data_IF_628557369500
#
_entry.id   IF_628557369500
#
_cell.length_a   1.000
_cell.length_b   1.000
_cell.length_c   1.000
_cell.angle_alpha   90.00
_cell.angle_beta   90.00
_cell.angle_gamma   90.00
#
_symmetry.space_group_name_H-M   'P 1'
#
loop_
_entity.id
_entity.type
_entity.pdbx_description
1 polymer ?
#
# COMPACT_ATOMS: atom_id res chain seq x y z
N UNK A 1 -37.70 -26.55 -4.59
CA UNK A 1 -37.52 -25.58 -3.29
C UNK A 1 -36.27 -24.73 -4.20
N UNK A 2 -36.39 -23.19 -3.90
CA UNK A 2 -35.02 -22.75 -4.30
C UNK A 2 -34.02 -22.82 -3.09
N UNK A 3 -32.87 -23.16 -4.10
CA UNK A 3 -31.35 -23.57 -2.93
C UNK A 3 -31.06 -21.72 -2.47
N UNK A 4 -30.47 -21.87 -1.30
CA UNK A 4 -30.23 -20.51 -0.24
C UNK A 4 -29.32 -20.87 0.18
N UNK A 5 -28.80 -20.11 0.06
CA UNK A 5 -26.96 -19.68 -0.04
C UNK A 5 -27.10 -19.16 2.02
N UNK A 6 -26.48 -19.74 2.93
CA UNK A 6 -26.17 -19.18 4.17
C UNK A 6 -24.68 -19.04 4.89
N UNK A 7 -24.40 -17.71 4.88
CA UNK A 7 -22.55 -17.65 5.15
C UNK A 7 -22.75 -16.73 6.27
N UNK A 8 -21.76 -16.85 7.64
CA UNK A 8 -21.46 -16.37 8.29
C UNK A 8 -20.09 -15.87 8.24
N UNK A 9 -19.70 -14.81 8.60
CA UNK A 9 -18.30 -14.52 8.26
C UNK A 9 -18.27 -13.32 9.89
N UNK A 10 -16.87 -13.05 10.38
CA UNK A 10 -16.64 -12.29 11.38
C UNK A 10 -16.38 -10.92 10.60
N UNK A 11 -16.28 -9.85 11.60
CA UNK A 11 -15.96 -8.60 11.33
C UNK A 11 -15.27 -8.37 10.29
N UNK A 12 -14.61 -9.00 9.99
CA UNK A 12 -13.14 -8.45 9.20
C UNK A 12 -13.64 -9.41 7.57
N UNK A 13 -14.79 -10.38 7.77
CA UNK A 13 -15.35 -10.52 6.54
C UNK A 13 -14.68 -12.02 6.18
N UNK A 14 -13.98 -12.54 7.12
CA UNK A 14 -13.62 -14.12 7.30
C UNK A 14 -14.56 -14.94 7.41
N UNK A 15 -14.95 -16.16 6.65
CA UNK A 15 -15.76 -17.08 6.52
C UNK A 15 -15.90 -17.83 7.76
N UNK A 16 -16.95 -17.79 8.78
CA UNK A 16 -17.21 -18.67 9.61
C UNK A 16 -17.52 -19.45 9.66
N UNK A 17 -18.94 -19.62 8.90
CA UNK A 17 -19.80 -20.95 8.19
C UNK A 17 -20.03 -20.72 7.00
N UNK A 18 -20.66 -22.19 6.70
CA UNK A 18 -20.95 -21.88 4.67
C UNK A 18 -21.85 -23.28 4.90
N UNK A 19 -23.29 -23.17 4.58
CA UNK A 19 -24.28 -24.06 4.52
C UNK A 19 -23.75 -24.92 2.99
N UNK A 20 -24.79 -26.24 3.06
CA UNK A 20 -24.27 -26.85 1.64
C UNK A 20 -25.34 -26.35 0.63
N UNK A 21 -26.16 -25.25 1.00
CA UNK A 21 -26.95 -24.56 -0.03
C UNK A 21 -25.84 -23.20 -0.40
N UNK A 22 -24.57 -23.01 0.16
CA UNK A 22 -23.88 -22.00 -0.36
C UNK A 22 -22.52 -22.81 -1.28
N UNK A 23 -22.54 -24.09 -0.70
CA UNK A 23 -21.74 -25.20 -1.60
C UNK A 23 -22.26 -25.22 -3.03
N UNK A 24 -23.70 -25.54 -3.02
CA UNK A 24 -24.42 -25.60 -4.62
C UNK A 24 -24.26 -24.55 -5.51
N UNK A 25 -24.77 -23.56 -4.78
CA UNK A 25 -24.66 -21.79 -5.45
C UNK A 25 -23.62 -21.28 -5.82
N UNK A 26 -22.21 -21.18 -4.82
CA UNK A 26 -21.06 -20.46 -5.59
C UNK A 26 -19.91 -21.95 -6.41
N UNK A 27 -20.00 -23.27 -5.53
CA UNK A 27 -19.35 -23.93 -6.31
C UNK A 27 -18.28 -24.18 -5.87
N UNK A 28 -18.06 -23.43 -3.92
CA UNK A 28 -16.69 -23.91 -3.46
C UNK A 28 -17.41 -25.23 -2.21
N UNK A 29 -16.31 -25.73 -1.69
CA UNK A 29 -16.54 -26.56 -0.78
C UNK A 29 -16.23 -25.98 0.56
N UNK A 30 -16.99 -26.23 1.63
CA UNK A 30 -16.96 -25.53 3.19
C UNK A 30 -15.39 -25.92 3.88
N UNK A 31 -15.20 -26.65 3.54
CA UNK A 31 -13.46 -26.48 3.48
C UNK A 31 -12.49 -26.08 2.68
N UNK A 32 -12.97 -25.50 1.85
CA UNK A 32 -11.77 -24.54 0.93
C UNK A 32 -12.27 -23.14 1.13
N UNK A 33 -13.13 -22.76 2.00
CA UNK A 33 -13.49 -21.33 2.19
C UNK A 33 -13.71 -21.26 3.60
N UNK A 34 -13.72 -21.81 4.69
CA UNK A 34 -13.70 -21.43 5.91
C UNK A 34 -12.96 -21.32 6.65
N UNK A 35 -12.73 -20.06 7.62
CA UNK A 35 -11.46 -19.96 7.91
C UNK A 35 -10.13 -19.51 7.23
N UNK A 36 -10.70 -19.47 5.76
CA UNK A 36 -9.13 -19.56 4.77
C UNK A 36 -9.64 -18.31 3.69
N UNK A 37 -11.10 -18.19 3.97
CA UNK A 37 -11.22 -17.10 2.34
C UNK A 37 -12.36 -15.62 3.28
N UNK A 38 -12.55 -15.05 2.55
CA UNK A 38 -13.55 -13.58 2.84
C UNK A 38 -14.40 -13.92 1.97
N UNK A 39 -15.60 -13.05 2.32
CA UNK A 39 -16.83 -13.44 1.57
C UNK A 39 -16.86 -12.32 0.01
N UNK A 40 -15.88 -11.27 0.21
CA UNK A 40 -15.65 -10.52 -0.55
C UNK A 40 -15.18 -11.67 -1.84
N UNK A 41 -14.84 -12.41 -1.85
CA UNK A 41 -14.31 -13.15 -3.31
C UNK A 41 -15.54 -13.57 -3.79
N UNK A 42 -17.16 -13.57 -3.28
CA UNK A 42 -18.26 -13.69 -4.10
C UNK A 42 -18.86 -12.56 -4.89
N UNK A 43 -18.64 -11.39 -4.46
CA UNK A 43 -18.88 -9.67 -5.25
C UNK A 43 -17.92 -9.57 -5.78
N UNK A 44 -18.11 -9.18 -7.43
CA UNK A 44 -17.54 -8.51 -7.98
C UNK A 44 -16.84 -6.91 -7.32
N UNK A 45 -15.75 -6.97 -7.20
CA UNK A 45 -14.73 -5.83 -6.71
C UNK A 45 -15.20 -4.43 -6.67
N UNK A 46 -15.52 -4.33 -7.64
CA UNK A 46 -16.24 -2.38 -7.55
C UNK A 46 -17.37 -2.34 -6.86
N UNK A 47 -18.58 -3.91 -6.46
CA UNK A 47 -19.78 -4.17 -5.86
C UNK A 47 -18.56 -3.77 -3.86
N UNK A 48 -17.92 -4.53 -4.00
CA UNK A 48 -17.48 -4.90 -2.56
C UNK A 48 -17.01 -3.08 -2.08
N UNK A 49 -16.10 -2.52 -3.00
CA UNK A 49 -15.65 -1.32 -3.17
C UNK A 49 -16.85 -0.09 -2.94
N UNK A 50 -17.85 0.24 -3.22
CA UNK A 50 -19.08 0.87 -3.77
C UNK A 50 -20.04 0.92 -2.89
N UNK A 51 -20.20 -0.49 -2.75
CA UNK A 51 -21.45 -1.00 -2.41
C UNK A 51 -21.57 -1.69 -0.19
N UNK A 52 -20.85 -2.02 -0.81
CA UNK A 52 -20.92 -3.39 0.95
C UNK A 52 -20.56 -2.51 2.28
N UNK A 53 -19.54 -1.48 1.57
CA UNK A 53 -19.29 -0.89 3.67
C UNK A 53 -21.21 -0.23 3.92
N UNK A 54 -21.39 0.49 3.29
CA UNK A 54 -22.80 1.13 3.14
C UNK A 54 -23.88 0.50 3.21
N UNK A 55 -24.09 -0.93 2.76
CA UNK A 55 -24.80 -2.16 3.41
C UNK A 55 -24.80 -2.78 4.60
N UNK A 56 -23.37 -2.75 4.87
CA UNK A 56 -23.18 -3.76 6.37
C UNK A 56 -23.51 -2.39 7.05
N UNK A 57 -23.09 -0.83 7.24
CA UNK A 57 -23.51 0.43 7.88
C UNK A 57 -25.05 0.60 8.45
N UNK A 58 -25.70 0.29 6.81
CA UNK A 58 -27.21 -0.09 7.18
C UNK A 58 -27.45 -1.15 8.26
N UNK A 59 -27.26 -2.33 8.20
CA UNK A 59 -27.56 -3.51 9.00
C UNK A 59 -27.37 -3.56 10.14
N UNK A 60 -26.13 -2.69 10.63
CA UNK A 60 -25.86 -2.37 11.70
C UNK A 60 -26.70 -1.18 12.28
N UNK A 61 -27.41 -0.37 11.86
CA UNK A 61 -28.35 0.62 12.34
C UNK A 61 -29.74 0.27 12.16
N UNK A 62 -30.04 -0.46 11.38
CA UNK A 62 -31.30 -0.82 11.20
C UNK A 62 -31.55 -2.37 11.59
N UNK A 63 -30.66 -2.91 12.09
CA UNK A 63 -30.71 -4.38 12.08
C UNK A 63 -30.51 -5.60 11.38
N UNK A 64 -30.79 -5.18 9.46
CA UNK A 64 -30.87 -5.90 8.49
C UNK A 64 -30.53 -5.18 7.25
N UNK A 65 -30.25 -5.45 6.03
CA UNK A 65 -30.16 -4.78 5.09
C UNK A 65 -30.38 -5.81 3.69
N UNK A 66 -31.22 -5.77 2.76
CA UNK A 66 -32.52 -6.66 2.26
C UNK A 66 -31.88 -5.42 1.10
N UNK A 67 -31.57 -6.79 -0.33
CA UNK A 67 -31.60 -6.02 -1.68
C UNK A 67 -31.30 -7.07 -3.06
N UNK A 68 -31.12 -6.21 -4.03
CA UNK A 68 -30.45 -7.03 -5.52
C UNK A 68 -29.32 -6.78 -5.35
N UNK A 69 -28.01 -7.69 -5.73
CA UNK A 69 -26.96 -7.92 -6.13
C UNK A 69 -26.54 -9.07 -7.07
N UNK A 70 -25.37 -8.82 -7.67
CA UNK A 70 -24.95 -9.68 -8.32
C UNK A 70 -23.49 -10.72 -7.85
N UNK A 71 -23.83 -11.27 -8.04
CA UNK A 71 -22.09 -12.94 -7.23
C UNK A 71 -21.58 -13.51 -8.25
N UNK A 72 -20.32 -13.75 -7.79
CA UNK A 72 -19.62 -14.54 -9.19
C UNK A 72 -19.59 -16.31 -8.13
N UNK A 73 -19.69 -17.26 -9.19
CA UNK A 73 -18.83 -18.36 -8.84
C UNK A 73 -18.07 -18.89 -9.06
N UNK A 74 -17.35 -19.76 -8.40
CA UNK A 74 -15.83 -20.62 -8.80
C UNK A 74 -15.24 -20.79 -9.99
N UNK A 75 -16.58 -20.97 -11.16
CA UNK A 75 -16.32 -20.41 -12.73
C UNK A 75 -16.04 -19.33 -12.82
N UNK A 76 -16.13 -18.21 -12.24
CA UNK A 76 -16.23 -16.77 -12.74
C UNK A 76 -17.56 -16.71 -13.16
N UNK A 77 -18.52 -17.31 -13.38
CA UNK A 77 -19.87 -16.71 -13.96
C UNK A 77 -20.59 -16.18 -12.89
N UNK A 78 -21.17 -15.40 -12.98
CA UNK A 78 -21.96 -13.91 -12.61
C UNK A 78 -23.44 -14.52 -12.81
N UNK A 79 -24.05 -14.38 -11.54
CA UNK A 79 -25.26 -14.43 -11.30
C UNK A 79 -26.26 -13.14 -10.25
N UNK A 80 -27.11 -13.25 -10.78
CA UNK A 80 -28.47 -11.97 -9.92
C UNK A 80 -28.61 -12.98 -8.52
N UNK A 81 -29.29 -12.39 -7.30
CA UNK A 81 -29.28 -12.84 -6.14
C UNK A 81 -30.25 -11.65 -5.72
N UNK A 82 -31.28 -12.01 -4.44
CA UNK A 82 -31.97 -11.68 -3.56
C UNK A 82 -31.04 -11.70 -2.23
N UNK A 83 -30.35 -10.72 -1.61
CA UNK A 83 -29.54 -10.71 -0.51
C UNK A 83 -30.18 -9.86 0.96
N UNK A 84 -30.48 -10.71 2.37
CA UNK A 84 -30.40 -10.44 3.09
C UNK A 84 -29.19 -10.53 4.35
N UNK A 85 -28.27 -9.58 4.82
CA UNK A 85 -27.48 -9.04 5.42
C UNK A 85 -27.92 -8.56 7.17
N UNK A 86 -27.39 -9.55 8.19
CA UNK A 86 -27.89 -9.60 9.54
C UNK A 86 -26.60 -9.55 10.23
N UNK A 87 -26.26 -7.88 11.11
CA UNK A 87 -25.49 -8.63 12.46
C UNK A 87 -25.70 -10.25 12.98
N UNK A 88 -24.08 -10.07 13.68
CA UNK A 88 -24.41 -11.57 14.29
C UNK A 88 -23.66 -11.17 15.73
N UNK A 89 -24.59 -11.54 16.60
CA UNK A 89 -24.21 -11.21 18.22
C UNK A 89 -23.74 -12.39 18.86
N UNK A 90 -22.65 -12.47 19.87
CA UNK A 90 -22.43 -13.18 20.69
C UNK A 90 -22.49 -12.58 21.88
N UNK A 91 -23.13 -13.03 23.60
CA UNK A 91 -22.65 -12.20 24.58
C UNK A 91 -23.17 -10.70 24.49
N UNK A 92 -23.57 -10.72 23.82
CA UNK A 92 -24.00 -8.48 23.35
C UNK A 92 -23.07 -8.12 22.85
N UNK A 93 -22.10 -8.39 22.22
CA UNK A 93 -21.15 -7.96 21.13
C UNK A 93 -20.94 -8.99 19.89
N UNK A 94 -20.93 -8.01 19.03
CA UNK A 94 -20.72 -7.87 17.60
C UNK A 94 -20.00 -8.76 16.72
N UNK A 95 -19.71 -10.10 16.74
CA UNK A 95 -19.50 -11.23 16.06
C UNK A 95 -18.90 -11.10 14.70
N UNK A 96 -19.96 -10.41 13.72
CA UNK A 96 -19.82 -10.06 12.22
C UNK A 96 -21.03 -9.98 12.06
N UNK A 97 -21.08 -10.55 10.85
CA UNK A 97 -22.44 -10.67 10.23
C UNK A 97 -22.51 -12.64 9.36
N UNK A 98 -24.04 -12.08 9.49
CA UNK A 98 -24.63 -13.55 8.38
C UNK A 98 -25.39 -12.87 7.00
N UNK A 99 -24.85 -13.38 5.94
CA UNK A 99 -25.77 -13.09 4.40
C UNK A 99 -26.16 -14.28 4.29
N UNK A 100 -27.32 -14.10 3.37
CA UNK A 100 -28.61 -15.28 2.67
C UNK A 100 -28.56 -14.97 1.83
N UNK A 101 -28.41 -15.63 0.63
CA UNK A 101 -28.37 -15.61 -0.70
C UNK A 101 -29.33 -16.38 -0.96
N UNK A 102 -30.43 -15.59 -2.45
CA UNK A 102 -31.30 -16.33 -2.85
C UNK A 102 -31.12 -16.16 -4.84
N UNK A 103 -30.29 -17.41 -5.14
CA UNK A 103 -30.51 -16.83 -6.40
C UNK A 103 -31.54 -16.36 -7.60
N UNK A 104 -32.05 -16.04 -8.89
CA UNK A 104 -32.66 -15.30 -9.26
C UNK A 104 -32.49 -15.65 -10.71
N UNK A 105 -32.58 -16.54 -11.15
CA UNK A 105 -32.23 -17.60 -12.71
C UNK A 105 -32.83 -16.75 -13.61
N UNK A 106 -33.96 -16.17 -13.42
CA UNK A 106 -35.18 -15.46 -14.61
C UNK A 106 -34.29 -13.96 -14.47
N UNK A 107 -33.65 -13.34 -13.71
CA UNK A 107 -32.87 -12.12 -13.66
C UNK A 107 -31.88 -11.93 -14.38
N UNK A 108 -31.43 -11.26 -15.31
CA UNK A 108 -30.05 -10.97 -15.66
C UNK A 108 -29.00 -10.46 -14.79
N UNK A 109 -27.65 -11.12 -14.86
CA UNK A 109 -26.91 -10.22 -14.10
C UNK A 109 -26.64 -8.71 -14.17
N UNK A 110 -26.81 -8.27 -14.96
CA UNK A 110 -26.54 -6.81 -15.73
C UNK A 110 -27.74 -6.00 -15.08
N UNK A 111 -28.84 -6.42 -14.52
CA UNK A 111 -29.87 -6.09 -14.47
C UNK A 111 -29.98 -5.63 -12.77
N UNK A 112 -29.20 -6.79 -12.28
CA UNK A 112 -29.02 -6.63 -10.85
C UNK A 112 -27.65 -6.07 -10.53
N UNK A 113 -27.03 -5.82 -11.46
CA UNK A 113 -25.65 -4.92 -11.24
C UNK A 113 -25.72 -3.24 -10.72
N UNK A 114 -25.47 -3.16 -9.32
CA UNK A 114 -25.80 -1.69 -9.13
C UNK A 114 -25.04 -1.32 -9.60
N UNK A 115 -25.12 0.24 -9.96
CA UNK A 115 -24.92 1.66 -10.54
C UNK A 115 -23.22 1.85 -10.10
N UNK A 116 -22.47 1.89 -10.38
CA UNK A 116 -20.88 2.08 -10.12
C UNK A 116 -20.54 3.65 -10.09
N UNK A 117 -20.53 4.49 -9.30
CA UNK A 117 -20.49 5.11 -9.24
C UNK A 117 -18.82 5.74 -10.07
N UNK A 118 -19.17 7.39 -10.19
CA UNK A 118 -17.89 7.91 -10.50
C UNK A 118 -16.74 8.06 -9.64
N UNK A 119 -16.68 8.38 -8.10
CA UNK A 119 -16.21 8.25 -7.00
C UNK A 119 -15.31 7.13 -6.86
N UNK A 120 -16.29 5.66 -6.85
CA UNK A 120 -16.24 4.23 -6.76
C UNK A 120 -14.87 3.72 -8.08
N UNK A 121 -15.35 4.84 -9.38
CA UNK A 121 -13.70 3.97 -10.15
C UNK A 121 -12.89 5.05 -10.14
N UNK A 122 -12.92 6.24 -9.38
CA UNK A 122 -11.62 6.97 -9.05
C UNK A 122 -11.02 5.79 -8.09
N UNK A 123 -11.79 5.34 -7.14
CA UNK A 123 -11.04 5.31 -5.72
C UNK A 123 -10.72 3.28 -6.32
N UNK A 124 -11.15 2.66 -7.04
CA UNK A 124 -10.33 1.63 -7.97
C UNK A 124 -9.45 1.95 -8.23
N UNK A 125 -8.69 3.31 -9.26
CA UNK A 125 -7.72 3.68 -9.70
C UNK A 125 -6.53 3.50 -8.40
N UNK A 126 -7.12 4.17 -7.49
CA UNK A 126 -6.52 4.90 -5.97
C UNK A 126 -6.05 3.36 -5.34
N UNK A 127 -7.19 2.31 -5.73
CA UNK A 127 -6.55 0.81 -5.04
C UNK A 127 -5.79 0.26 -5.12
N UNK A 128 -5.69 -0.05 -6.78
CA UNK A 128 -4.66 -0.51 -7.97
C UNK A 128 -3.27 -0.06 -7.85
N UNK A 129 -3.58 1.38 -7.71
CA UNK A 129 -2.04 2.34 -7.87
C UNK A 129 -1.49 2.46 -6.49
N UNK A 130 -2.25 1.82 -5.53
CA UNK A 130 -1.50 1.86 -3.96
C UNK A 130 -1.41 3.58 -3.62
N UNK A 131 -2.11 4.17 -4.06
CA UNK A 131 -1.79 5.88 -3.60
C UNK A 131 -1.72 6.22 -1.87
N UNK A 132 -2.23 5.39 -0.90
CA UNK A 132 -2.00 5.96 0.09
C UNK A 132 0.05 5.87 0.40
N UNK A 133 0.78 4.97 -0.60
CA UNK A 133 2.01 5.04 -0.31
C UNK A 133 2.74 5.94 -1.12
N UNK A 134 2.28 6.50 -2.65
CA UNK A 134 2.74 7.80 -2.91
C UNK A 134 3.47 8.52 -2.18
N UNK A 135 2.99 9.31 -0.91
CA UNK A 135 3.13 10.05 0.11
C UNK A 135 4.85 9.27 0.24
N UNK A 136 5.50 8.06 0.15
CA UNK A 136 6.64 8.06 0.17
C UNK A 136 7.99 8.38 -1.13
N UNK A 137 7.18 8.76 -2.24
CA UNK A 137 8.10 9.78 -3.10
C UNK A 137 7.87 11.03 -3.08
N UNK A 138 6.42 11.51 -2.57
CA UNK A 138 5.73 12.96 -2.56
C UNK A 138 7.29 13.74 -1.75
N UNK A 139 7.60 13.23 -0.76
CA UNK A 139 8.15 13.39 0.31
C UNK A 139 9.50 13.78 -0.08
N UNK A 140 10.38 12.87 -0.47
CA UNK A 140 11.37 12.95 -0.75
C UNK A 140 11.55 13.84 -1.90
N UNK A 141 10.84 14.12 -2.99
CA UNK A 141 10.67 15.06 -4.00
C UNK A 141 10.85 16.46 -3.27
N UNK A 142 9.70 17.01 -2.42
CA UNK A 142 9.81 18.07 -1.56
C UNK A 142 10.39 18.19 -0.53
N UNK A 143 11.32 17.44 -0.42
CA UNK A 143 12.35 17.81 0.96
C UNK A 143 13.92 18.12 -0.20
N UNK A 144 13.98 17.75 -1.60
CA UNK A 144 14.92 18.10 -2.33
C UNK A 144 14.63 19.53 -3.26
N UNK A 145 13.27 19.42 -3.34
CA UNK A 145 12.52 20.71 -3.49
C UNK A 145 13.08 22.18 -3.01
N UNK A 146 12.81 21.93 -1.73
CA UNK A 146 12.60 23.14 -0.54
C UNK A 146 14.46 23.31 -0.31
N UNK A 147 15.15 22.41 -0.34
CA UNK A 147 16.12 22.79 -0.30
C UNK A 147 17.23 23.29 -1.48
N UNK A 148 16.63 23.03 -2.57
CA UNK A 148 16.50 23.63 -4.16
C UNK A 148 16.45 25.32 -4.18
N UNK A 149 15.12 25.15 -3.64
CA UNK A 149 14.76 26.52 -3.19
C UNK A 149 14.95 27.83 -2.66
N UNK A 150 15.71 26.98 -1.29
CA UNK A 150 16.73 28.03 -0.59
C UNK A 150 17.65 28.46 -1.18
N UNK A 151 18.23 27.50 -2.02
CA UNK A 151 20.06 28.30 -2.37
C UNK A 151 19.62 28.84 -4.13
N UNK A 152 17.95 28.87 -4.48
CA UNK A 152 17.90 29.26 -6.30
C UNK A 152 18.66 30.82 -6.08
N UNK A 153 19.24 31.04 -6.86
CA UNK A 153 19.72 32.29 -7.09
C UNK A 153 18.74 33.46 -8.31
N UNK A 154 17.58 32.12 -8.53
CA UNK A 154 16.74 33.17 -9.80
C UNK A 154 14.96 32.73 -9.35
N UNK A 155 14.17 32.52 -9.77
CA UNK A 155 12.68 32.22 -9.99
C UNK A 155 12.90 30.28 -10.01
N UNK A 156 12.42 29.92 -9.45
CA UNK A 156 12.47 28.13 -8.78
C UNK A 156 11.64 27.49 -10.23
N UNK A 157 12.55 26.37 -10.73
CA UNK A 157 11.93 25.88 -11.74
C UNK A 157 10.77 25.25 -12.26
N UNK A 158 9.35 25.00 -11.93
CA UNK A 158 8.51 24.93 -11.77
C UNK A 158 8.14 23.92 -12.42
N UNK A 159 8.45 23.90 -13.79
CA UNK A 159 8.42 23.08 -15.12
C UNK A 159 9.16 21.43 -14.66
N UNK A 160 10.24 21.76 -14.08
CA UNK A 160 11.25 20.34 -14.32
C UNK A 160 11.00 20.31 -12.51
N UNK A 161 10.23 20.57 -11.34
CA UNK A 161 9.64 20.27 -10.43
C UNK A 161 8.39 19.25 -11.11
N UNK A 162 7.53 19.92 -11.56
CA UNK A 162 6.48 18.88 -11.68
C UNK A 162 7.26 17.86 -12.91
N UNK A 163 7.61 18.08 -14.25
CA UNK A 163 8.27 16.60 -14.48
C UNK A 163 8.60 15.44 -13.62
N UNK A 164 9.86 16.12 -12.97
CA UNK A 164 10.32 15.27 -11.61
C UNK A 164 9.31 14.76 -10.54
N UNK A 165 8.35 15.37 -10.26
CA UNK A 165 7.93 14.62 -9.58
C UNK A 165 6.81 13.86 -10.17
N UNK A 166 5.74 13.77 -11.31
CA UNK A 166 5.13 13.22 -11.79
C UNK A 166 5.95 11.48 -12.58
N UNK A 167 7.01 11.97 -12.99
CA UNK A 167 8.49 11.32 -13.55
C UNK A 167 8.18 10.16 -11.95
N UNK A 168 8.80 10.92 -11.20
CA UNK A 168 8.71 9.88 -9.78
C UNK A 168 7.87 8.81 -9.32
N UNK A 169 6.65 9.51 -9.32
CA UNK A 169 5.34 9.36 -9.27
C UNK A 169 4.45 7.88 -10.31
N UNK A 170 4.70 7.83 -11.29
CA UNK A 170 4.75 7.07 -12.70
C UNK A 170 5.72 5.81 -12.14
N UNK A 171 7.10 5.85 -11.95
CA UNK A 171 7.39 5.00 -11.17
C UNK A 171 7.73 4.16 -10.26
N UNK A 172 7.22 4.79 -9.30
CA UNK A 172 6.40 4.22 -8.02
C UNK A 172 4.95 3.51 -8.29
N UNK A 173 4.31 4.66 -9.17
CA UNK A 173 3.09 3.53 -9.92
C UNK A 173 3.81 2.23 -10.15
N UNK A 174 4.66 1.90 -11.15
CA UNK A 174 5.25 0.74 -11.78
C UNK A 174 5.83 -0.23 -10.69
N UNK A 175 6.52 0.37 -9.44
CA UNK A 175 6.55 -0.48 -8.54
C UNK A 175 5.52 -1.35 -7.67
N UNK A 176 4.89 -0.80 -7.47
CA UNK A 176 3.86 -1.23 -6.83
C UNK A 176 2.75 -2.39 -7.83
N UNK A 177 2.67 -1.73 -8.88
CA UNK A 177 2.08 -2.91 -9.88
C UNK A 177 2.73 -3.70 -9.86
N UNK A 178 4.32 -3.67 -10.44
CA UNK A 178 5.07 -4.80 -10.67
C UNK A 178 5.00 -5.53 -8.85
N UNK A 179 5.00 -5.14 -7.90
CA UNK A 179 5.02 -5.82 -6.52
C UNK A 179 3.94 -6.72 -6.74
N UNK A 180 2.39 -6.17 -6.79
CA UNK A 180 1.09 -6.95 -7.22
C UNK A 180 0.86 -8.05 -7.83
N UNK A 181 1.44 -7.61 -9.35
CA UNK A 181 1.74 -8.86 -10.22
C UNK A 181 2.61 -10.27 -9.85
N UNK A 182 3.81 -9.74 -9.44
CA UNK A 182 4.80 -11.00 -9.23
C UNK A 182 4.17 -11.22 -7.77
N UNK A 183 3.89 -10.55 -6.54
CA UNK A 183 3.21 -11.32 -5.36
C UNK A 183 1.82 -12.16 -6.00
N UNK A 184 1.06 -12.17 -6.63
CA UNK A 184 0.31 -12.93 -7.16
C UNK A 184 0.87 -14.16 -7.85
N UNK A 185 1.70 -14.07 -8.90
CA UNK A 185 2.06 -14.94 -10.11
C UNK A 185 3.02 -15.79 -8.95
N UNK A 186 3.21 -15.50 -7.71
CA UNK A 186 4.34 -16.29 -7.18
C UNK A 186 3.36 -17.10 -5.84
N UNK A 187 1.63 -16.85 -5.82
CA UNK A 187 1.01 -17.39 -4.75
C UNK A 187 0.98 -16.67 -3.61
N UNK A 188 2.10 -15.66 -3.23
CA UNK A 188 2.46 -14.93 -2.02
C UNK A 188 1.25 -14.34 -1.22
N UNK A 189 0.19 -13.34 -2.55
CA UNK A 189 -0.70 -13.08 -1.90
C UNK A 189 -1.83 -13.72 -1.58
N UNK A 190 -1.78 -14.93 -2.59
CA UNK A 190 -3.08 -15.80 -2.42
C UNK A 190 -3.22 -16.77 -1.08
N UNK A 191 -1.98 -17.01 -0.07
CA UNK A 191 -1.92 -17.72 0.96
C UNK A 191 -1.58 -17.06 2.46
N UNK A 192 -1.52 -15.02 1.79
CA UNK A 192 -1.97 -14.68 3.18
C UNK A 192 -3.50 -14.24 3.31
N UNK A 193 -4.17 -14.50 4.97
CA UNK A 193 -5.33 -14.00 4.83
C UNK A 193 -5.28 -13.24 6.18
N UNK A 194 -3.99 -12.67 6.42
CA UNK A 194 -4.19 -12.19 8.00
C UNK A 194 -3.62 -10.66 7.77
N UNK A 195 -3.83 -9.66 6.49
CA UNK A 195 -3.32 -8.85 6.04
C UNK A 195 -4.18 -7.75 6.39
N UNK A 196 -3.86 -6.54 6.75
CA UNK A 196 -4.34 -5.16 7.02
C UNK A 196 -4.59 -4.14 5.89
N UNK A 197 -5.25 -4.58 5.18
CA UNK A 197 -5.92 -3.32 4.36
C UNK A 197 -6.07 -1.98 4.76
N UNK A 198 -5.46 -1.17 3.99
CA UNK A 198 -4.43 -1.45 3.01
C UNK A 198 -3.23 -1.05 3.06
N UNK A 199 -2.74 -1.74 4.28
CA UNK A 199 -1.15 -1.52 4.71
C UNK A 199 -0.29 -3.20 4.30
N UNK A 200 -0.85 -3.61 4.65
CA UNK A 200 -0.10 -5.36 4.16
C UNK A 200 -1.07 -6.08 2.99
N UNK A 201 -0.30 -7.19 2.88
CA UNK A 201 -0.87 -7.86 1.53
C UNK A 201 -1.01 -7.60 -0.01
N UNK A 202 -0.70 -6.53 0.04
CA UNK A 202 -0.90 -5.46 -1.70
C UNK A 202 -1.71 -5.07 -1.60
N UNK A 203 -2.07 -4.20 -2.83
CA UNK A 203 -3.65 -4.16 -2.62
C UNK A 203 -5.32 -4.60 -3.10
N UNK A 204 -4.49 -6.33 -3.47
CA UNK A 204 -5.28 -7.50 -3.90
C UNK A 204 -6.53 -6.67 -4.72
N UNK A 205 -6.31 -5.97 -5.35
CA UNK A 205 -7.05 -5.79 -6.78
C UNK A 205 -7.05 -6.72 -7.79
N UNK A 206 -6.09 -7.53 -7.90
CA UNK A 206 -6.63 -8.95 -8.48
C UNK A 206 -7.37 -9.78 -7.62
N UNK A 207 -7.18 -10.20 -6.11
CA UNK A 207 -8.34 -11.13 -5.11
C UNK A 207 -9.75 -10.44 -5.60
N UNK A 208 -9.65 -9.06 -5.42
CA UNK A 208 -10.85 -8.52 -5.26
C UNK A 208 -11.51 -8.53 -6.81
N UNK A 209 -10.99 -9.09 -7.90
CA UNK A 209 -11.25 -8.87 -9.68
C UNK A 209 -11.32 -7.27 -10.03
N UNK A 210 -10.71 -6.42 -9.29
CA UNK A 210 -10.77 -4.84 -10.00
C UNK A 210 -10.46 -4.93 -11.10
N UNK A 211 -9.43 -5.68 -11.71
CA UNK A 211 -8.00 -5.84 -12.57
C UNK A 211 -7.25 -7.53 -12.65
N UNK A 212 -7.19 -7.39 -13.83
CA UNK A 212 -6.52 -8.85 -14.30
C UNK A 212 -5.38 -8.28 -14.00
N UNK A 213 -4.29 -9.95 -13.31
CA UNK A 213 -3.41 -9.97 -13.05
C UNK A 213 -2.50 -9.63 -14.28
N UNK A 214 -2.27 -9.61 -15.70
CA UNK A 214 -1.99 -9.31 -17.00
C UNK A 214 -2.58 -7.44 -16.85
N UNK A 215 -3.67 -7.34 -16.48
CA UNK A 215 -4.41 -5.68 -16.56
C UNK A 215 -3.06 -4.97 -15.64
N UNK A 216 -2.95 -5.76 -14.16
CA UNK A 216 -2.14 -5.36 -13.50
C UNK A 216 -0.59 -4.87 -14.01
N UNK A 217 -0.11 -5.49 -14.52
CA UNK A 217 1.56 -5.91 -14.94
C UNK A 217 1.30 -4.45 -16.64
N UNK A 218 0.22 -4.24 -17.33
CA UNK A 218 0.15 -3.34 -18.23
C UNK A 218 0.26 -2.04 -17.56
N UNK A 219 -0.68 -1.68 -16.62
CA UNK A 219 -0.74 -0.35 -16.09
C UNK A 219 0.65 -0.38 -15.47
N UNK A 220 1.99 -1.35 -14.77
CA UNK A 220 3.34 -1.16 -14.54
C UNK A 220 3.74 -0.66 -15.84
N UNK A 221 3.56 -1.06 -17.00
CA UNK A 221 4.24 -0.88 -17.95
C UNK A 221 4.33 0.11 -18.96
N UNK A 222 2.74 0.71 -18.07
CA UNK A 222 2.82 2.21 -18.79
C UNK A 222 3.28 3.44 -18.02
N UNK A 223 3.11 2.79 -16.53
CA UNK A 223 3.45 3.91 -16.04
C UNK A 223 5.01 4.16 -15.72
N UNK A 224 5.76 2.62 -16.08
CA UNK A 224 7.42 2.91 -16.56
C UNK A 224 7.66 3.56 -17.76
N UNK A 225 7.09 3.35 -19.01
CA UNK A 225 7.27 4.17 -19.88
C UNK A 225 6.63 5.64 -20.01
N UNK A 226 5.82 6.15 -19.40
CA UNK A 226 5.60 7.46 -18.88
C UNK A 226 6.83 7.97 -18.52
N UNK A 227 6.69 7.07 -17.06
CA UNK A 227 8.25 8.12 -16.53
C UNK A 227 9.92 7.36 -17.20
N UNK A 228 10.02 6.93 -18.26
CA UNK A 228 10.83 6.89 -19.29
C UNK A 228 10.62 7.69 -19.86
N UNK A 229 9.50 8.00 -20.36
CA UNK A 229 9.58 9.39 -21.52
C UNK A 229 9.95 10.61 -20.77
N UNK A 230 9.07 10.79 -19.67
CA UNK A 230 9.42 12.09 -19.10
C UNK A 230 10.86 12.43 -18.59
N UNK A 231 11.53 11.16 -17.94
CA UNK A 231 12.90 11.17 -17.53
C UNK A 231 13.96 11.18 -18.97
N UNK A 232 13.54 10.68 -20.18
CA UNK A 232 14.25 11.39 -21.25
C UNK A 232 14.24 12.87 -21.99
N UNK A 233 13.00 13.51 -21.02
CA UNK A 233 13.03 14.85 -21.25
C UNK A 233 14.13 15.64 -20.36
N UNK A 234 14.01 14.89 -19.27
CA UNK A 234 15.06 15.53 -17.99
C UNK A 234 16.61 15.16 -18.64
N UNK A 235 16.48 14.27 -19.06
CA UNK A 235 18.18 13.74 -19.58
C UNK A 235 18.63 14.86 -20.25
N UNK A 236 17.83 15.01 -21.65
CA UNK A 236 18.21 16.20 -22.36
C UNK A 236 18.36 17.91 -22.10
N UNK A 237 17.70 18.22 -20.52
CA UNK A 237 17.81 18.93 -20.12
C UNK A 237 18.96 19.69 -19.42
N UNK A 238 18.92 18.06 -18.65
CA UNK A 238 19.77 18.48 -17.42
C UNK A 238 21.01 17.19 -17.54
N UNK A 239 21.86 16.57 -18.61
CA UNK A 239 22.64 15.72 -18.83
C UNK A 239 22.05 14.50 -18.59
N UNK A 240 23.06 13.57 -19.14
CA UNK A 240 23.27 12.00 -18.77
C UNK A 240 23.66 11.36 -17.53
N UNK A 241 24.13 11.73 -16.30
CA UNK A 241 23.97 11.80 -14.85
C UNK A 241 23.11 11.40 -14.67
N UNK A 242 21.22 11.70 -14.70
CA UNK A 242 19.81 10.97 -14.49
C UNK A 242 19.24 10.25 -15.61
N UNK A 243 20.51 9.52 -16.31
CA UNK A 243 20.07 8.28 -16.51
C UNK A 243 20.51 6.87 -15.59
N UNK A 244 21.48 7.21 -14.80
CA UNK A 244 21.86 6.48 -13.80
C UNK A 244 21.00 6.29 -12.41
N UNK A 245 20.20 7.37 -12.07
CA UNK A 245 18.99 7.80 -11.62
C UNK A 245 18.23 6.56 -12.07
N UNK A 246 18.18 6.93 -12.97
CA UNK A 246 16.91 6.87 -13.80
C UNK A 246 16.28 4.68 -13.98
N UNK A 247 18.06 4.37 -14.10
CA UNK A 247 18.19 2.99 -14.27
C UNK A 247 18.00 2.10 -13.13
N UNK A 248 18.87 2.98 -11.98
CA UNK A 248 18.41 2.29 -10.58
C UNK A 248 17.29 1.96 -10.09
N UNK A 249 16.16 3.09 -10.63
CA UNK A 249 15.35 3.15 -9.70
C UNK A 249 14.02 1.88 -10.62
N UNK A 250 14.02 2.23 -12.30
CA UNK A 250 13.43 1.43 -12.67
C UNK A 250 14.14 -0.45 -12.68
N UNK A 251 15.19 -0.51 -12.77
CA UNK A 251 15.89 -2.07 -12.32
C UNK A 251 15.58 -2.27 -10.79
N UNK A 252 15.66 -1.32 -9.50
CA UNK A 252 14.95 -1.58 -8.36
C UNK A 252 13.29 -1.83 -8.17
N UNK A 253 12.55 -1.19 -9.47
CA UNK A 253 11.16 -0.81 -9.34
C UNK A 253 10.37 -2.51 -10.04
N UNK A 254 11.64 -3.25 -10.71
CA UNK A 254 11.12 -4.28 -11.22
C UNK A 254 11.72 -5.47 -10.84
N UNK A 255 13.12 -5.57 -10.49
CA UNK A 255 13.80 -6.40 -9.45
C UNK A 255 13.66 -6.93 -7.75
N UNK A 256 12.55 -5.80 -7.20
CA UNK A 256 12.05 -5.71 -6.16
C UNK A 256 11.25 -6.96 -5.86
N UNK A 257 10.63 -7.57 -6.38
CA UNK A 257 9.73 -8.86 -6.73
C UNK A 257 10.24 -9.68 -7.71
N UNK A 258 10.46 -9.37 -8.79
CA UNK A 258 10.55 -10.37 -10.02
C UNK A 258 11.70 -10.94 -9.69
N UNK A 259 12.02 -12.41 -10.61
CA UNK A 259 13.03 -13.43 -10.80
C UNK A 259 14.13 -12.64 -11.42
N UNK A 260 14.92 -12.68 -11.30
CA UNK A 260 15.84 -13.55 -10.72
C UNK A 260 16.10 -12.85 -9.36
N UNK A 261 15.89 -11.68 -9.03
CA UNK A 261 16.48 -10.91 -7.75
C UNK A 261 15.39 -11.18 -6.97
N UNK A 262 14.01 -10.98 -6.55
CA UNK A 262 13.29 -10.08 -5.69
C UNK A 262 14.13 -10.47 -4.44
N UNK A 263 14.40 -9.06 -4.50
CA UNK A 263 15.20 -8.03 -3.27
C UNK A 263 14.12 -8.04 -2.18
N UNK A 264 12.76 -8.12 -2.26
CA UNK A 264 11.86 -8.21 -1.47
C UNK A 264 11.85 -9.87 -0.45
N UNK A 265 12.45 -10.44 -1.09
CA UNK A 265 12.68 -11.55 -0.58
C UNK A 265 14.02 -12.32 0.48
N UNK A 266 15.01 -11.20 0.00
CA UNK A 266 16.25 -11.46 0.50
C UNK A 266 16.97 -10.64 1.70
N UNK A 267 16.87 -11.36 3.24
CA UNK A 267 17.40 -11.15 4.65
C UNK A 267 18.18 -9.54 4.05
N UNK A 268 16.97 -8.65 4.46
CA UNK A 268 17.33 -7.17 3.91
C UNK A 268 17.76 -6.38 2.95
N UNK A 269 18.01 -6.95 1.95
CA UNK A 269 18.19 -6.57 0.72
C UNK A 269 16.70 -5.53 0.46
N UNK A 270 15.56 -5.68 0.28
CA UNK A 270 14.56 -5.08 -0.06
C UNK A 270 14.50 -3.93 0.75
N UNK A 271 14.65 -3.96 2.18
CA UNK A 271 14.44 -2.95 3.45
C UNK A 271 15.35 -1.88 2.69
N UNK A 272 16.93 -2.49 2.68
CA UNK A 272 17.74 -1.42 1.89
C UNK A 272 17.46 -0.39 0.90
N UNK A 273 17.11 -1.66 -0.01
CA UNK A 273 17.15 -0.78 -1.64
C UNK A 273 15.26 -0.11 -1.04
N UNK A 274 14.46 0.16 -0.56
CA UNK A 274 13.93 0.48 -0.38
C UNK A 274 14.33 2.20 0.06
N UNK A 275 14.92 2.05 1.38
CA UNK A 275 15.81 2.83 2.37
C UNK A 275 16.52 3.94 1.44
N UNK A 276 17.12 2.92 0.33
CA UNK A 276 18.02 3.95 -0.50
C UNK A 276 17.24 4.72 -1.61
N UNK A 277 16.14 3.62 -2.50
CA UNK A 277 15.67 4.77 -3.65
C UNK A 277 15.20 5.56 -2.78
N UNK A 278 13.34 5.87 -1.93
CA UNK A 278 12.93 6.96 -1.70
C UNK A 278 13.46 7.63 -0.36
N UNK A 279 15.23 7.51 -0.23
CA UNK A 279 15.58 8.36 -0.13
C UNK A 279 16.67 8.65 -0.48
N UNK A 280 18.09 8.80 -0.31
CA UNK A 280 18.99 9.42 -0.97
C UNK A 280 19.22 9.57 -2.70
N UNK A 281 18.75 8.74 -3.22
CA UNK A 281 18.63 8.16 -4.55
C UNK A 281 17.40 9.47 -5.42
N UNK A 282 16.58 9.49 -4.75
CA UNK A 282 15.33 10.20 -4.89
C UNK A 282 15.66 11.89 -4.25
N UNK A 283 16.11 11.79 -3.39
CA UNK A 283 16.48 13.39 -3.16
C UNK A 283 17.38 13.70 -3.89
N UNK A 284 18.93 12.77 -4.47
CA UNK A 284 19.83 13.47 -5.09
C UNK A 284 19.43 13.72 -7.01
N UNK A 285 18.65 12.80 -7.39
CA UNK A 285 18.47 13.16 -8.27
C UNK A 285 17.13 13.68 -8.67
N UNK A 286 16.48 14.18 -7.42
CA UNK A 286 15.70 15.48 -7.63
C UNK A 286 16.39 17.12 -7.83
N UNK A 287 17.43 16.67 -6.49
CA UNK A 287 18.35 17.99 -6.29
C UNK A 287 18.64 18.12 -7.54
N UNK A 288 19.59 17.44 -8.49
CA UNK A 288 20.40 17.18 -9.68
C UNK A 288 19.65 17.91 -10.74
N UNK A 289 18.03 17.02 -10.70
CA UNK A 289 16.96 17.40 -12.09
C UNK A 289 16.51 19.50 -11.74
N UNK A 290 16.78 19.79 -10.73
CA UNK A 290 16.43 21.10 -10.39
C UNK A 290 17.30 21.87 -10.66
N UNK A 291 18.69 21.74 -9.84
CA UNK A 291 19.70 23.30 -10.21
C UNK A 291 21.00 22.54 -11.36
N UNK A 292 20.91 20.95 -11.27
CA UNK A 292 22.17 20.59 -12.47
C UNK A 292 23.32 20.45 -11.77
N UNK A 293 23.48 20.40 -10.66
CA UNK A 293 24.51 20.18 -9.80
C UNK A 293 24.09 19.21 -8.66
N UNK A 294 25.33 18.62 -8.24
CA UNK A 294 24.97 16.96 -7.41
C UNK A 294 26.28 17.04 -6.49
N UNK A 295 26.05 17.19 -5.29
CA UNK A 295 26.62 17.30 -4.02
C UNK A 295 26.20 15.74 -2.93
N UNK A 296 27.31 15.66 -2.71
CA UNK A 296 26.92 14.36 -1.25
C UNK A 296 25.62 14.92 -0.20
N UNK A 297 25.54 15.96 -0.23
CA UNK A 297 24.36 16.71 0.25
C UNK A 297 23.04 16.39 0.42
N UNK A 298 23.42 16.18 -1.45
CA UNK A 298 21.88 15.84 -1.89
C UNK A 298 21.57 13.94 -1.41
N UNK A 299 22.62 13.43 -1.52
CA UNK A 299 22.27 12.47 -0.62
C UNK A 299 22.06 12.65 0.87
N UNK A 300 22.60 12.95 1.60
CA UNK A 300 22.53 12.81 3.48
C UNK A 300 21.00 13.23 3.59
N UNK A 301 20.41 14.77 2.63
CA UNK A 301 19.50 14.68 2.98
C UNK A 301 17.65 14.00 2.68
N UNK A 302 18.39 12.97 2.03
CA UNK A 302 17.53 11.63 1.83
C UNK A 302 17.26 11.05 3.11
N UNK A 303 18.42 10.43 3.64
CA UNK A 303 18.84 9.66 4.74
C UNK A 303 18.08 9.72 5.96
N UNK A 304 16.84 10.75 6.81
CA UNK A 304 16.14 10.79 7.55
C UNK A 304 14.70 9.73 6.60
N UNK A 305 14.27 10.58 5.28
CA UNK A 305 12.85 10.49 4.58
C UNK A 305 13.32 8.83 4.49
N UNK A 306 14.36 7.83 3.85
CA UNK A 306 14.46 6.60 3.39
C UNK A 306 14.50 6.19 4.72
N UNK A 307 14.85 6.24 5.76
CA UNK A 307 14.58 5.22 7.43
C UNK A 307 13.13 5.49 7.73
N UNK A 308 12.80 6.61 7.65
CA UNK A 308 11.29 6.62 8.02
C UNK A 308 10.59 6.27 6.80
N UNK A 309 10.94 5.76 5.42
CA UNK A 309 9.89 5.10 3.81
C UNK A 309 10.65 3.71 4.51
N UNK A 310 11.47 3.29 5.09
CA UNK A 310 12.02 1.99 5.25
C UNK A 310 11.11 1.10 6.57
N UNK A 311 10.91 2.23 7.84
CA UNK A 311 10.27 1.79 8.75
C UNK A 311 8.71 1.47 8.26
N UNK A 312 7.87 2.33 7.09
CA UNK A 312 6.73 1.75 6.86
C UNK A 312 6.54 0.34 6.18
N UNK A 313 7.88 0.31 5.51
CA UNK A 313 7.98 -1.16 4.74
C UNK A 313 7.75 -2.69 5.79
N UNK A 314 8.87 -2.17 7.26
CA UNK A 314 9.14 -3.07 7.86
C UNK A 314 8.02 -3.45 8.84
N UNK A 315 7.22 -2.05 9.30
CA UNK A 315 5.46 -2.25 10.07
C UNK A 315 4.79 -2.69 9.25
N UNK A 316 4.57 -3.26 8.09
CA UNK A 316 3.69 -3.38 6.91
C UNK A 316 3.82 -5.10 7.04
N UNK A 317 5.50 -5.37 7.06
CA UNK A 317 5.95 -6.91 7.24
C UNK A 317 5.59 -7.36 8.42
N UNK A 318 5.08 -7.15 9.23
CA UNK A 318 5.16 -7.96 10.45
C UNK A 318 3.51 -8.74 10.50
N UNK A 319 2.05 -8.02 10.14
CA UNK A 319 0.73 -8.99 9.38
C UNK A 319 1.19 -10.06 8.62
N UNK A 320 2.20 -9.45 7.51
CA UNK A 320 2.60 -10.95 6.16
C UNK A 320 3.31 -11.67 6.64
N UNK A 321 4.27 -11.64 7.61
CA UNK A 321 5.23 -12.83 8.35
C UNK A 321 4.96 -14.04 8.11
N UNK A 322 4.29 -14.32 8.98
CA UNK A 322 3.45 -15.75 8.83
C UNK A 322 3.30 -16.32 7.09
N UNK A 323 2.72 -15.71 6.42
CA UNK A 323 2.82 -16.05 4.82
C UNK A 323 4.21 -15.90 4.09
N UNK A 324 4.55 -15.00 4.34
CA UNK A 324 5.71 -14.54 3.89
C UNK A 324 6.76 -15.88 4.20
N UNK A 325 7.08 -16.38 5.04
CA UNK A 325 7.89 -17.55 5.77
C UNK A 325 7.14 -18.35 5.05
N UNK A 326 6.03 -18.71 4.49
CA UNK A 326 5.26 -20.18 4.25
C UNK A 326 6.24 -19.89 2.62
N UNK A 327 6.28 -19.00 1.75
CA UNK A 327 6.23 -18.60 0.31
C UNK A 327 7.47 -18.46 0.44
N UNK A 328 8.96 -18.73 1.29
CA UNK A 328 10.07 -18.67 1.23
C UNK A 328 10.39 -16.94 1.06
N UNK A 329 9.82 -15.74 1.56
CA UNK A 329 10.24 -14.96 1.09
C UNK A 329 10.83 -14.28 2.69
N UNK A 330 12.14 -14.20 2.76
CA UNK A 330 12.53 -13.96 3.53
C UNK A 330 13.08 -12.71 3.94
N UNK A 331 12.44 -11.57 4.02
CA UNK A 331 12.43 -10.22 4.82
C UNK A 331 13.01 -9.98 6.58
N UNK A 332 13.24 -8.88 7.01
CA UNK A 332 14.24 -8.97 8.17
C UNK A 332 13.15 -9.43 9.27
N UNK A 333 12.29 -8.68 9.13
CA UNK A 333 10.76 -9.22 10.18
C UNK A 333 10.56 -10.87 10.16
N UNK A 334 10.59 -11.36 9.00
CA UNK A 334 10.86 -13.33 9.08
C UNK A 334 12.14 -13.55 9.47
N UNK A 335 12.99 -13.29 9.50
CA UNK A 335 14.73 -13.55 9.89
C UNK A 335 15.04 -13.47 11.20
N UNK A 336 14.79 -12.21 11.41
CA UNK A 336 14.28 -11.95 12.75
C UNK A 336 12.96 -12.64 14.24
N UNK A 337 12.31 -13.00 13.49
CA UNK A 337 10.89 -12.75 14.12
C UNK A 337 10.63 -12.09 15.03
N UNK A 338 8.99 -11.79 14.22
CA UNK A 338 8.59 -10.33 14.86
C UNK A 338 8.43 -9.58 15.86
N UNK A 339 8.73 -10.86 17.21
CA UNK A 339 9.24 -10.56 18.82
C UNK A 339 10.50 -9.36 18.81
N UNK A 340 11.35 -10.01 18.00
CA UNK A 340 12.81 -8.92 17.93
C UNK A 340 12.76 -7.95 17.12
N UNK A 341 12.31 -8.32 15.80
CA UNK A 341 11.41 -7.29 14.44
C UNK A 341 11.31 -5.87 14.97
N UNK A 342 10.47 -6.11 16.28
CA UNK A 342 9.54 -4.40 16.91
C UNK A 342 10.88 -3.76 17.31
N UNK A 343 11.95 -3.91 17.86
CA UNK A 343 13.24 -3.20 18.02
C UNK A 343 13.73 -2.50 16.65
N UNK A 344 13.59 -3.23 15.80
CA UNK A 344 14.49 -2.49 14.15
C UNK A 344 13.60 -1.43 14.34
N UNK A 345 11.88 -1.69 13.94
CA UNK A 345 11.11 -0.67 14.07
C UNK A 345 11.37 0.91 14.81
N UNK A 346 11.85 0.95 16.03
CA UNK A 346 12.11 1.58 17.25
C UNK A 346 13.00 2.32 16.29
N UNK A 347 14.38 1.27 16.40
CA UNK A 347 15.61 1.80 15.56
C UNK A 347 15.95 2.71 14.41
N UNK A 348 15.03 2.23 13.51
CA UNK A 348 14.64 2.59 12.32
C UNK A 348 14.38 4.71 12.42
N UNK A 349 12.82 4.42 13.56
CA UNK A 349 12.42 6.09 13.76
C UNK A 349 13.49 6.49 14.48
N UNK A 350 14.36 6.19 15.37
CA UNK A 350 15.19 6.88 16.03
C UNK A 350 16.18 7.62 14.93
N UNK A 351 16.67 6.34 14.32
CA UNK A 351 17.80 6.85 13.61
C UNK A 351 17.31 8.08 13.12
N UNK A 352 16.23 8.24 12.41
CA UNK A 352 15.84 8.98 11.26
C UNK A 352 15.81 10.18 12.16
N UNK A 353 15.27 10.51 13.35
CA UNK A 353 15.32 12.05 13.73
C UNK A 353 16.67 11.89 14.49
N UNK A 354 17.77 10.97 14.96
CA UNK A 354 19.28 11.52 15.12
C UNK A 354 19.65 11.51 14.16
N UNK A 355 19.40 11.52 12.88
CA UNK A 355 20.24 11.56 11.13
C UNK A 355 19.91 13.11 11.22
N UNK A 356 18.40 13.86 10.93
CA UNK A 356 18.38 15.26 11.26
C UNK A 356 19.10 16.37 12.39
N UNK A 357 19.44 15.47 13.76
CA UNK A 357 20.03 16.31 14.25
C UNK A 357 21.46 16.80 14.15
N UNK A 358 21.95 15.29 13.80
CA UNK A 358 23.23 15.48 13.23
C UNK A 358 23.59 15.74 12.22
N UNK A 359 23.24 16.24 10.95
CA UNK A 359 22.55 16.86 9.93
C UNK A 359 22.93 18.29 10.19
N UNK A 360 22.04 18.97 11.61
CA UNK A 360 22.23 19.99 11.92
C UNK A 360 23.50 20.66 12.78
N UNK A 361 24.04 19.64 13.76
CA UNK A 361 25.10 19.95 14.33
C UNK A 361 26.27 20.02 13.31
N UNK A 362 26.52 19.37 12.33
CA UNK A 362 27.83 19.35 11.41
C UNK A 362 27.56 20.34 10.38
N UNK A 363 26.19 21.13 10.53
CA UNK A 363 25.85 22.48 9.67
C UNK A 363 25.37 21.86 8.05
N UNK A 364 25.03 20.73 7.72
CA UNK A 364 24.69 20.00 6.76
C UNK A 364 23.23 20.70 6.99
N UNK A 365 22.25 20.84 7.49
CA UNK A 365 20.79 21.09 7.56
C UNK A 365 21.01 22.43 8.44
N UNK A 366 19.78 23.70 8.01
CA UNK A 366 19.67 25.04 8.70
C UNK A 366 19.01 24.68 10.09
N UNK A 367 19.02 25.50 11.02
CA UNK A 367 18.10 24.82 12.24
C UNK A 367 17.00 24.82 12.35
N UNK A 368 16.30 25.43 11.06
CA UNK A 368 15.03 25.53 11.22
C UNK A 368 14.73 23.71 10.40
N UNK A 369 15.46 22.71 10.23
CA UNK A 369 14.99 21.41 9.74
C UNK A 369 14.78 20.70 11.25
N UNK A 370 15.20 21.12 12.35
CA UNK A 370 14.45 20.42 14.06
C UNK A 370 13.19 20.38 13.84
N UNK A 371 11.98 21.75 12.92
CA UNK A 371 11.16 21.89 13.27
C UNK A 371 10.33 20.26 12.76
N UNK A 372 11.29 19.44 11.87
CA UNK A 372 10.95 17.88 11.70
C UNK A 372 10.27 17.29 12.98
N UNK A 373 11.68 17.62 14.33
CA UNK A 373 11.33 16.64 15.82
C UNK A 373 9.70 17.09 15.97
N UNK A 374 9.22 17.86 15.89
CA UNK A 374 7.72 18.01 16.22
C UNK A 374 6.33 16.89 15.61
N UNK A 375 7.01 15.69 14.45
CA UNK A 375 6.52 14.94 14.58
C UNK A 375 7.13 13.53 15.54
N UNK A 376 8.18 13.94 16.43
CA UNK A 376 8.40 12.86 17.77
C UNK A 376 7.72 12.00 18.30
N UNK A 377 6.12 12.96 18.68
CA UNK A 377 5.11 12.66 19.63
C UNK A 377 4.21 11.37 18.44
N UNK A 378 4.12 11.25 17.36
CA UNK A 378 3.52 10.33 16.42
C UNK A 378 4.42 9.64 16.49
N UNK A 379 5.84 9.53 16.06
CA UNK A 379 6.66 8.66 16.23
C UNK A 379 6.63 7.75 17.71
N UNK A 380 6.74 8.25 19.16
CA UNK A 380 6.53 7.67 19.64
C UNK A 380 5.29 6.57 20.07
N UNK A 381 3.84 7.35 19.77
CA UNK A 381 2.78 6.83 19.73
C UNK A 381 3.27 5.28 18.77
N UNK A 382 3.49 5.63 17.48
CA UNK A 382 3.23 4.35 16.69
C UNK A 382 4.60 3.12 17.58
N UNK A 383 6.04 3.56 17.89
CA UNK A 383 7.00 2.67 18.62
C UNK A 383 6.40 1.98 19.17
N UNK A 384 5.73 2.66 20.73
CA UNK A 384 5.13 1.95 21.28
C UNK A 384 3.59 1.07 21.06
N UNK A 385 2.74 1.16 20.03
CA UNK A 385 1.95 0.59 19.65
C UNK A 385 2.91 -0.81 19.02
N UNK A 386 3.94 -1.01 18.24
CA UNK A 386 4.74 -1.67 17.51
C UNK A 386 5.46 -2.55 18.57
N UNK A 387 5.55 -2.04 19.71
CA UNK A 387 6.49 -2.75 20.72
C UNK A 387 5.30 -4.02 21.69
N UNK A 388 4.34 -3.26 22.05
CA UNK A 388 3.13 -3.58 22.74
C UNK A 388 2.30 -4.80 21.94
N UNK A 389 2.34 -4.46 20.33
CA UNK A 389 0.83 -4.85 20.12
C UNK A 389 1.55 -5.52 18.63
N UNK A 390 2.50 -5.71 18.07
CA UNK A 390 3.18 -6.36 17.48
C UNK A 390 2.74 -7.79 16.30
N UNK A 391 1.98 -8.41 17.62
CA UNK A 391 1.15 -9.58 16.94
C UNK A 391 -0.32 -9.84 16.96
N UNK A 392 -0.63 -8.76 17.35
CA UNK A 392 -2.14 -8.52 16.93
C UNK A 392 -2.60 -6.97 16.09
N UNK A 393 -4.20 -7.29 15.91
CA UNK A 393 -4.60 -6.41 14.92
C UNK A 393 -4.63 -4.44 15.25
N UNK A 394 -4.21 -4.38 16.64
CA UNK A 394 -3.91 -2.93 17.15
C UNK A 394 -2.96 -2.35 16.37
N UNK A 395 -1.82 -3.51 16.10
CA UNK A 395 -0.47 -3.05 14.83
C UNK A 395 -1.15 -2.16 13.90
N UNK A 396 -2.35 -2.50 13.22
CA UNK A 396 -3.12 -1.35 11.99
C UNK A 396 -3.08 0.05 12.15
N UNK A 397 -3.17 0.26 13.43
CA UNK A 397 -2.81 2.11 14.28
C UNK A 397 -1.37 2.18 14.01
N UNK A 398 -0.17 1.83 13.96
CA UNK A 398 1.44 1.29 13.83
C UNK A 398 1.22 2.08 12.28
N UNK A 399 0.89 0.97 11.48
CA UNK A 399 0.88 1.12 10.09
C UNK A 399 0.65 1.86 9.65
N UNK A 400 -0.91 3.26 9.79
CA UNK A 400 -1.39 4.15 9.15
C UNK A 400 -0.58 5.20 10.13
N UNK A 401 -0.14 5.30 10.90
CA UNK A 401 0.61 6.00 12.21
C UNK A 401 1.85 6.12 11.70
N UNK A 402 2.75 5.45 10.99
CA UNK A 402 4.15 5.50 10.20
C UNK A 402 4.09 5.83 8.74
N UNK A 403 3.07 6.47 8.15
CA UNK A 403 2.48 6.54 7.26
C UNK A 403 2.28 8.17 7.50
N UNK A 404 1.61 8.23 7.94
CA UNK A 404 1.41 10.20 8.66
C UNK A 404 2.60 10.75 9.57
N UNK A 405 3.31 9.80 10.48
CA UNK A 405 4.44 10.22 11.03
C UNK A 405 5.83 10.67 9.13
N UNK A 406 6.11 9.77 8.46
CA UNK A 406 7.16 9.66 7.33
C UNK A 406 6.28 11.16 6.45
N UNK A 407 5.15 11.54 6.37
CA UNK A 407 4.53 12.51 5.87
C UNK A 407 4.90 13.74 6.57
N UNK A 408 4.23 13.82 7.87
CA UNK A 408 4.56 14.79 8.70
C UNK A 408 5.83 15.01 8.87
N UNK A 409 6.80 14.50 9.27
CA UNK A 409 8.28 14.58 9.30
C UNK A 409 9.24 15.46 8.05
N UNK A 410 8.59 14.75 7.17
CA UNK A 410 8.75 15.40 5.90
C UNK A 410 8.63 16.33 5.30
N UNK A 411 7.18 17.13 5.70
CA UNK A 411 6.73 18.26 5.42
C UNK A 411 7.75 19.33 6.20
N UNK A 412 7.64 18.74 7.58
CA UNK A 412 8.28 19.61 8.37
C UNK A 412 9.33 20.03 8.01
N UNK A 413 10.73 18.81 7.57
CA UNK A 413 12.07 18.68 7.18
C UNK A 413 12.15 19.87 5.75
N UNK A 414 11.46 19.11 4.73
CA UNK A 414 11.21 20.01 3.86
C UNK A 414 10.83 21.79 4.33
N UNK A 415 9.47 21.92 5.03
CA UNK A 415 9.77 23.52 5.34
C UNK A 415 10.94 23.83 5.97
N UNK A 416 11.42 23.23 7.24
CA UNK A 416 12.41 23.78 8.05
C UNK A 416 14.01 24.10 6.93
N UNK A 417 14.14 22.88 5.70
CA UNK A 417 14.89 23.72 4.78
C UNK A 417 14.89 24.86 3.59
N UNK A 418 13.55 24.61 3.92
CA UNK A 418 12.89 26.05 2.91
C UNK A 418 13.26 27.54 3.65
N UNK A 419 13.18 27.39 4.22
CA UNK A 419 13.46 28.72 5.94
C UNK A 419 14.64 28.75 6.12
N UNK A 420 15.39 28.23 5.92
CA UNK A 420 17.11 28.48 6.10
C UNK A 420 18.41 28.50 5.06
#
# INVERSE_FOLDING_TARGET
>A
MTVKSVITCDMEGRIVTYNPGAEEVFGWTADEVVGKRRVSMFSPGPIVLGHVGNWLKTADVEGRWEGRTVFVRRDGSPFAADVRITPTFKDGEQMGYCGVSTPLPDVSPDEAYPPISLATRLFTGLVITRAPFLTATIVPVLVAAAAAWAVAAGPFPWGLFSLVMVAAMALHVAANTFNDHFDWVSGTDADNNDYFMPFSGGSRAIELGLISARGVLWVGLVALAAATAIGSVLVMIRGPALVGFGLIGALSAWFYTAPPLRLAARKGLGELFIGLNFGPLMTAGTAFALTGQLGWQDFAMGIPVGLLTTAIVWVNEFPDAPSDERVGKHNLVVVLGRRRARWGYVMLVAAAFASIIAAVIVGLFPMAALLALLALPVGAYTATIVVRHYDDRTLARACAGTVALHLLAGLLLAAGLALG
#
